data_IF_347455089804
#
_entry.id   IF_347455089804
#
_cell.length_a   1.000
_cell.length_b   1.000
_cell.length_c   1.000
_cell.angle_alpha   90.00
_cell.angle_beta   90.00
_cell.angle_gamma   90.00
#
_symmetry.space_group_name_H-M   'P 1'
#
loop_
_entity.id
_entity.type
_entity.pdbx_description
1 polymer ?
#
# COMPACT_ATOMS: atom_id res chain seq x y z
N UNK A 1 43.38 -25.41 -32.38
CA UNK A 1 44.62 -25.17 -31.50
C UNK A 1 44.72 -23.94 -30.69
N UNK A 2 43.75 -24.06 -29.41
CA UNK A 2 43.25 -22.50 -29.02
C UNK A 2 44.65 -21.77 -28.60
N UNK A 3 44.87 -20.91 -28.53
CA UNK A 3 45.25 -20.14 -28.34
C UNK A 3 45.11 -19.34 -26.94
N UNK A 4 45.79 -20.07 -25.96
CA UNK A 4 46.34 -19.55 -24.55
C UNK A 4 46.33 -17.90 -24.88
N UNK A 5 45.35 -16.68 -24.35
CA UNK A 5 45.46 -14.93 -24.22
C UNK A 5 46.43 -15.33 -23.24
N UNK A 6 47.46 -14.70 -22.91
CA UNK A 6 48.72 -14.34 -22.46
C UNK A 6 48.92 -13.74 -21.61
N UNK A 7 48.06 -14.21 -20.33
CA UNK A 7 48.36 -13.28 -19.11
C UNK A 7 49.25 -13.50 -18.34
N UNK A 8 49.53 -12.64 -17.98
CA UNK A 8 51.18 -12.27 -17.31
C UNK A 8 50.82 -11.93 -15.95
N UNK A 9 50.93 -13.01 -14.83
CA UNK A 9 50.96 -12.33 -13.94
C UNK A 9 52.28 -12.48 -13.04
N UNK A 10 52.49 -11.82 -11.86
CA UNK A 10 54.04 -11.61 -11.12
C UNK A 10 53.30 -11.37 -9.85
N UNK A 11 54.15 -11.68 -8.85
CA UNK A 11 54.19 -12.10 -7.66
C UNK A 11 55.32 -10.11 -7.22
N UNK A 12 54.71 -9.39 -6.50
CA UNK A 12 55.11 -8.57 -6.12
C UNK A 12 55.28 -8.22 -4.19
N UNK A 13 56.39 -8.95 -3.65
CA UNK A 13 56.66 -8.44 -2.46
C UNK A 13 56.38 -7.48 -1.71
N UNK A 14 55.75 -7.25 -1.08
CA UNK A 14 55.30 -6.47 -0.29
C UNK A 14 56.03 -6.50 1.26
N UNK A 15 56.44 -5.74 2.00
CA UNK A 15 56.72 -5.76 2.86
C UNK A 15 55.93 -6.78 4.42
N UNK A 16 56.85 -7.71 4.77
CA UNK A 16 56.14 -8.60 5.11
C UNK A 16 54.31 -8.28 5.95
N UNK A 17 53.72 -9.28 5.62
CA UNK A 17 52.22 -8.38 5.84
C UNK A 17 51.92 -8.58 7.05
N UNK A 18 51.51 -7.59 7.40
CA UNK A 18 50.77 -6.65 8.57
C UNK A 18 50.31 -7.81 9.40
N UNK A 19 50.56 -9.36 9.95
CA UNK A 19 49.77 -10.38 10.71
C UNK A 19 48.99 -10.01 11.63
N UNK A 20 47.47 -8.71 11.15
CA UNK A 20 47.12 -8.23 12.05
C UNK A 20 45.73 -9.82 12.15
N UNK A 21 45.64 -10.27 13.73
CA UNK A 21 44.85 -11.39 13.69
C UNK A 21 43.36 -11.12 13.00
N UNK A 22 42.89 -11.77 12.83
CA UNK A 22 41.54 -11.38 12.15
C UNK A 22 40.43 -11.34 13.53
N UNK A 23 38.96 -10.31 13.32
CA UNK A 23 38.79 -10.67 14.29
C UNK A 23 37.77 -11.62 14.26
N UNK A 24 38.12 -11.59 16.28
CA UNK A 24 37.92 -12.78 17.33
C UNK A 24 36.20 -13.31 16.67
N UNK A 25 35.12 -12.46 16.44
CA UNK A 25 33.70 -12.59 15.99
C UNK A 25 34.35 -13.80 14.44
N UNK A 26 34.74 -13.38 13.66
CA UNK A 26 34.87 -14.23 12.07
C UNK A 26 35.59 -15.35 12.57
N UNK A 27 36.41 -15.73 13.72
CA UNK A 27 37.09 -17.01 13.46
C UNK A 27 35.66 -17.42 14.96
N UNK A 28 34.98 -17.36 15.68
CA UNK A 28 34.00 -17.80 16.26
C UNK A 28 32.73 -18.39 15.09
N UNK A 29 32.69 -18.13 14.18
CA UNK A 29 31.46 -17.91 13.12
C UNK A 29 30.87 -19.35 12.94
N UNK A 30 29.98 -20.24 14.02
CA UNK A 30 30.06 -20.89 13.01
C UNK A 30 28.76 -20.93 12.30
N UNK A 31 29.36 -21.45 10.91
CA UNK A 31 28.06 -21.66 9.94
C UNK A 31 26.88 -22.34 9.44
N UNK A 32 25.80 -22.06 10.15
CA UNK A 32 24.87 -23.26 10.47
C UNK A 32 24.42 -23.21 8.78
N UNK A 33 24.69 -24.86 8.34
CA UNK A 33 23.73 -25.20 7.39
C UNK A 33 22.34 -25.19 7.65
N UNK A 34 21.70 -24.65 6.80
CA UNK A 34 20.41 -23.97 6.63
C UNK A 34 19.62 -25.87 5.85
N UNK A 35 19.03 -26.01 6.61
CA UNK A 35 18.22 -27.40 5.60
C UNK A 35 17.41 -27.06 4.69
N UNK A 36 16.61 -27.78 3.91
CA UNK A 36 15.66 -27.32 3.17
C UNK A 36 13.72 -27.14 3.44
N UNK A 37 14.24 -27.91 5.11
CA UNK A 37 12.91 -27.65 5.48
C UNK A 37 13.00 -26.36 6.54
N UNK A 38 13.82 -25.32 6.15
CA UNK A 38 14.06 -24.24 7.18
C UNK A 38 14.00 -23.41 5.85
N UNK A 39 14.35 -23.71 4.89
CA UNK A 39 14.01 -22.92 3.12
C UNK A 39 12.94 -22.88 3.02
N UNK A 40 11.79 -23.65 3.17
CA UNK A 40 10.44 -24.27 3.06
C UNK A 40 9.69 -23.57 3.87
N UNK A 41 10.05 -23.31 5.19
CA UNK A 41 9.36 -22.37 6.27
C UNK A 41 9.26 -21.35 5.93
N UNK A 42 10.68 -20.69 5.51
CA UNK A 42 10.99 -19.30 5.02
C UNK A 42 10.14 -19.03 4.46
N UNK A 43 10.16 -19.69 2.88
CA UNK A 43 9.07 -19.42 1.95
C UNK A 43 7.88 -19.39 2.18
N UNK A 44 7.17 -20.27 2.82
CA UNK A 44 5.78 -20.76 3.31
C UNK A 44 5.63 -18.94 4.14
N UNK A 45 6.18 -18.70 5.00
CA UNK A 45 6.24 -17.42 6.16
C UNK A 45 6.06 -16.32 5.34
N UNK A 46 6.70 -16.10 4.13
CA UNK A 46 6.82 -14.86 3.31
C UNK A 46 5.44 -14.90 2.39
N UNK A 47 5.00 -16.22 1.73
CA UNK A 47 4.21 -16.49 0.87
C UNK A 47 2.90 -15.55 1.60
N UNK A 48 2.97 -16.24 3.32
CA UNK A 48 1.42 -16.12 4.04
C UNK A 48 1.16 -14.54 4.27
N UNK A 49 2.70 -13.38 4.83
CA UNK A 49 2.86 -12.70 4.70
C UNK A 49 2.20 -11.43 3.86
N UNK A 50 2.51 -11.99 2.43
CA UNK A 50 2.39 -11.53 0.97
C UNK A 50 0.60 -11.43 1.02
N UNK A 51 -0.24 -12.75 1.37
CA UNK A 51 -1.55 -12.54 1.61
C UNK A 51 -1.61 -11.93 2.01
N UNK A 52 -1.95 -11.74 3.36
CA UNK A 52 -2.09 -11.12 4.73
C UNK A 52 -2.15 -9.44 3.96
N UNK A 53 -0.97 -9.14 3.45
CA UNK A 53 -0.88 -7.20 2.60
C UNK A 53 -2.14 -7.22 1.64
N UNK A 54 -2.16 -8.41 0.75
CA UNK A 54 -3.23 -8.57 -0.55
C UNK A 54 -4.43 -8.07 0.06
N UNK A 55 -4.80 -9.29 0.93
CA UNK A 55 -6.42 -9.04 2.09
C UNK A 55 -6.44 -7.75 2.61
N UNK A 56 -5.47 -7.17 3.29
CA UNK A 56 -5.99 -5.95 3.52
C UNK A 56 -5.78 -4.77 2.95
N UNK A 57 -4.82 -4.78 1.93
CA UNK A 57 -5.23 -3.74 0.17
C UNK A 57 -6.62 -4.08 0.02
N UNK A 58 -7.00 -5.10 -0.24
CA UNK A 58 -8.78 -5.29 -0.86
C UNK A 58 -10.20 -4.97 0.49
N UNK A 59 -9.39 -5.18 1.44
CA UNK A 59 -10.68 -4.43 2.35
C UNK A 59 -10.28 -3.17 2.78
N UNK A 60 -9.56 -2.31 2.65
CA UNK A 60 -8.64 -0.66 2.27
C UNK A 60 -9.85 -0.31 1.12
N UNK A 61 -9.66 -1.00 0.07
CA UNK A 61 -10.39 -0.70 -1.00
C UNK A 61 -11.82 -0.92 -1.34
N UNK A 62 -12.20 -1.89 -0.51
CA UNK A 62 -13.61 -2.15 -0.33
C UNK A 62 -14.57 -0.78 0.67
N UNK A 63 -13.55 -0.96 2.09
CA UNK A 63 -14.55 0.21 2.98
C UNK A 63 -14.65 1.37 1.88
N UNK A 64 -13.38 1.92 1.41
CA UNK A 64 -13.25 3.31 0.70
C UNK A 64 -14.36 3.35 -0.85
N UNK A 65 -14.39 1.91 -1.19
CA UNK A 65 -16.39 2.08 -2.13
C UNK A 65 -17.49 2.37 -1.45
N UNK A 66 -17.31 1.57 -0.28
CA UNK A 66 -18.53 1.68 0.52
C UNK A 66 -18.61 2.79 0.93
N UNK A 67 -17.51 3.63 1.21
CA UNK A 67 -17.78 5.23 1.82
C UNK A 67 -18.24 6.20 0.52
N UNK A 68 -17.13 5.90 -0.51
CA UNK A 68 -17.63 6.55 -1.99
C UNK A 68 -19.43 6.29 -2.22
N UNK A 69 -19.86 5.24 -1.90
CA UNK A 69 -21.10 4.78 -2.36
C UNK A 69 -22.50 5.31 -1.42
N UNK A 70 -21.68 5.52 -0.22
CA UNK A 70 -22.73 6.49 1.16
C UNK A 70 -22.45 7.76 0.47
N UNK A 71 -21.65 8.35 -0.27
CA UNK A 71 -21.58 9.53 -0.76
C UNK A 71 -22.38 9.67 -1.40
N UNK A 72 -22.16 9.11 -2.56
CA UNK A 72 -22.94 8.96 -3.60
C UNK A 72 -24.40 9.19 -3.51
N UNK A 73 -24.76 8.32 -2.77
CA UNK A 73 -26.12 8.28 -2.29
C UNK A 73 -27.01 9.76 -1.74
N UNK A 74 -26.29 10.46 -0.88
CA UNK A 74 -26.42 11.23 -0.55
C UNK A 74 -26.31 12.76 -1.16
N UNK A 75 -25.22 12.83 -2.34
CA UNK A 75 -25.59 13.70 -3.21
C UNK A 75 -26.47 13.63 -4.38
N UNK A 76 -26.74 12.12 -4.59
CA UNK A 76 -27.71 12.09 -5.60
C UNK A 76 -29.46 11.99 -4.71
N UNK A 77 -29.35 11.97 -3.63
CA UNK A 77 -30.58 12.76 -2.96
C UNK A 77 -30.80 14.31 -2.86
N UNK A 78 -29.46 14.70 -2.91
CA UNK A 78 -29.50 16.28 -2.88
C UNK A 78 -29.89 16.96 -4.49
N UNK A 79 -29.64 16.34 -5.35
CA UNK A 79 -29.76 16.68 -7.06
C UNK A 79 -31.08 16.60 -6.41
N UNK A 80 -31.69 15.50 -6.55
CA UNK A 80 -33.19 15.20 -6.80
C UNK A 80 -33.87 15.95 -5.86
N UNK A 81 -33.32 16.71 -5.32
CA UNK A 81 -34.19 17.99 -3.83
C UNK A 81 -34.09 18.84 -4.73
N UNK A 82 -32.71 19.69 -5.21
CA UNK A 82 -32.50 20.68 -6.22
C UNK A 82 -33.59 20.69 -7.75
N UNK A 83 -33.52 19.52 -8.05
CA UNK A 83 -34.15 18.96 -9.66
C UNK A 83 -35.44 19.03 -9.28
N UNK A 84 -36.23 18.83 -8.03
CA UNK A 84 -37.75 19.42 -7.89
C UNK A 84 -38.18 20.54 -7.67
N UNK A 85 -36.79 21.47 -7.36
CA UNK A 85 -36.68 23.00 -6.65
C UNK A 85 -37.27 23.57 -8.21
N UNK A 86 -36.30 22.92 -9.29
CA UNK A 86 -36.06 23.30 -10.40
C UNK A 86 -37.39 23.20 -10.93
N UNK A 87 -38.47 22.83 -10.83
CA UNK A 87 -39.56 21.73 -11.49
C UNK A 87 -39.47 21.10 -12.74
N UNK A 88 -38.22 20.37 -12.54
CA UNK A 88 -37.88 19.42 -13.52
C UNK A 88 -38.80 17.92 -13.34
N UNK A 89 -39.06 17.29 -15.01
CA UNK A 89 -39.85 16.19 -14.49
C UNK A 89 -39.22 15.17 -13.91
N UNK A 90 -40.24 14.15 -13.45
CA UNK A 90 -39.71 12.76 -12.83
C UNK A 90 -39.79 13.16 -11.36
N UNK A 91 -39.77 14.26 -10.64
CA UNK A 91 -39.18 14.31 -9.42
C UNK A 91 -40.56 14.42 -8.39
N UNK A 92 -41.91 14.14 -8.80
CA UNK A 92 -42.87 13.92 -8.04
C UNK A 92 -43.10 13.22 -7.05
N UNK A 93 -42.05 12.25 -6.95
CA UNK A 93 -41.74 11.07 -5.48
C UNK A 93 -40.78 11.70 -4.56
N UNK A 94 -40.48 12.93 -4.79
CA UNK A 94 -39.38 12.97 -4.20
C UNK A 94 -39.91 14.18 -2.88
N UNK A 95 -40.06 13.62 -1.62
CA UNK A 95 -40.48 15.22 -0.45
C UNK A 95 -39.96 16.09 0.12
N UNK A 96 -40.37 16.89 -0.14
CA UNK A 96 -39.69 18.60 -0.30
C UNK A 96 -39.27 18.45 1.71
N UNK A 97 -37.76 19.28 1.61
CA UNK A 97 -37.20 18.65 3.04
C UNK A 97 -36.87 20.54 3.93
N UNK A 98 -37.40 20.38 4.75
CA UNK A 98 -36.64 21.94 5.27
C UNK A 98 -35.21 22.60 4.91
N UNK A 99 -35.20 23.38 4.69
CA UNK A 99 -33.84 24.11 4.28
C UNK A 99 -32.42 23.90 5.55
N UNK A 100 -32.95 23.78 6.64
CA UNK A 100 -32.16 23.41 7.89
C UNK A 100 -32.43 21.94 7.59
N UNK A 101 -32.72 21.42 7.07
CA UNK A 101 -32.09 19.61 6.98
C UNK A 101 -31.58 19.53 5.83
N UNK A 102 -31.60 20.10 4.73
CA UNK A 102 -30.88 20.74 3.79
C UNK A 102 -29.37 21.31 4.02
N UNK A 103 -29.52 22.02 4.83
CA UNK A 103 -28.41 22.55 5.23
C UNK A 103 -27.38 21.24 5.92
N UNK A 104 -27.86 20.45 7.00
CA UNK A 104 -27.59 19.69 8.01
C UNK A 104 -26.72 18.42 6.61
N UNK A 105 -27.86 18.10 5.91
CA UNK A 105 -27.48 16.97 4.75
C UNK A 105 -25.62 17.78 3.91
N UNK A 106 -26.41 18.41 3.60
CA UNK A 106 -25.05 19.43 3.24
C UNK A 106 -23.43 19.41 4.10
N UNK A 107 -23.51 19.49 5.35
CA UNK A 107 -22.66 19.83 6.32
C UNK A 107 -22.39 18.34 6.89
N UNK A 108 -23.26 17.48 6.60
CA UNK A 108 -22.35 15.66 6.49
C UNK A 108 -21.98 15.82 5.88
N UNK A 109 -22.40 15.96 4.17
CA UNK A 109 -21.28 15.56 2.98
C UNK A 109 -20.09 16.32 3.10
N UNK A 110 -19.62 17.84 3.29
CA UNK A 110 -18.57 18.18 3.40
C UNK A 110 -17.50 17.22 4.58
N UNK A 111 -18.01 17.02 5.72
CA UNK A 111 -17.26 15.56 6.51
C UNK A 111 -16.85 14.57 5.89
N UNK A 112 -18.08 14.15 4.99
CA UNK A 112 -17.43 12.62 4.44
C UNK A 112 -16.84 12.93 3.56
N UNK A 113 -16.38 14.03 2.74
CA UNK A 113 -15.37 14.20 1.84
C UNK A 113 -14.45 14.88 2.24
N UNK A 114 -14.15 15.06 3.49
CA UNK A 114 -12.80 15.75 4.14
C UNK A 114 -12.54 14.21 4.73
N UNK A 115 -13.11 13.06 4.90
CA UNK A 115 -12.59 11.86 5.49
C UNK A 115 -12.15 11.09 4.26
N UNK A 116 -13.04 10.97 3.18
CA UNK A 116 -12.23 10.55 2.33
C UNK A 116 -10.99 11.43 1.15
N UNK A 117 -11.09 12.70 1.40
CA UNK A 117 -10.06 12.90 0.60
C UNK A 117 -8.49 13.09 1.65
N UNK A 118 -8.54 12.93 2.97
CA UNK A 118 -7.56 12.68 3.58
C UNK A 118 -6.83 11.19 3.98
N UNK A 119 -7.79 10.30 3.56
CA UNK A 119 -7.37 8.73 2.80
C UNK A 119 -6.98 8.77 2.11
N UNK A 120 -6.91 9.73 0.61
CA UNK A 120 -6.24 9.40 -0.71
C UNK A 120 -4.43 9.91 -0.53
N UNK A 121 -4.66 11.31 0.13
CA UNK A 121 -2.91 11.72 0.21
C UNK A 121 -2.16 10.45 0.97
N UNK A 122 -2.32 9.53 1.55
CA UNK A 122 -1.92 8.66 1.73
C UNK A 122 -0.77 7.47 1.21
N UNK A 123 -1.91 6.91 0.52
CA UNK A 123 -1.46 5.74 -0.75
C UNK A 123 -0.32 6.27 -1.89
N UNK A 124 -0.73 7.04 -2.31
CA UNK A 124 -0.17 7.96 -3.93
C UNK A 124 1.18 7.82 -3.38
N UNK A 125 1.80 7.87 -2.07
CA UNK A 125 3.06 8.16 -1.73
C UNK A 125 3.39 6.27 -1.24
N UNK A 126 3.05 5.68 -1.34
CA UNK A 126 3.61 3.92 -1.21
C UNK A 126 2.84 3.11 -1.88
N UNK A 127 3.05 3.87 -3.79
CA UNK A 127 3.11 3.00 -5.38
C UNK A 127 3.95 3.02 -5.56
#
# INVERSE_FOLDING_TARGET
METSDKYASFEVEMSSPVNSKPPTRLLNYERHETTQEEMAAKQKNAKERRKVYETERLRRIQERSEECSRINTKVSHLLALDAKRQGLEGTSQVKPISTREALQSIKSLSKDFSRITKGFSVDDMQS
#
